data_IF_849151183750
#
_entry.id   IF_849151183750
#
_cell.length_a   1.000
_cell.length_b   1.000
_cell.length_c   1.000
_cell.angle_alpha   90.00
_cell.angle_beta   90.00
_cell.angle_gamma   90.00
#
_symmetry.space_group_name_H-M   'P 1'
#
loop_
_entity.id
_entity.type
_entity.pdbx_description
1 polymer ?
#
# COMPACT_ATOMS: atom_id res chain seq x y z
N UNK A 1 0.97 -19.69 -9.77
CA UNK A 1 1.97 -19.27 -8.92
C UNK A 1 1.86 -19.78 -7.21
N UNK A 2 3.07 -20.62 -7.03
CA UNK A 2 2.98 -20.49 -5.63
C UNK A 2 3.50 -19.54 -4.55
N UNK A 3 3.14 -18.80 -3.08
CA UNK A 3 2.96 -17.70 -2.66
C UNK A 3 4.51 -17.30 -2.49
N UNK A 4 5.48 -18.21 -2.32
CA UNK A 4 6.96 -17.93 -1.95
C UNK A 4 6.94 -16.94 -3.58
N UNK A 5 6.97 -18.01 -4.60
CA UNK A 5 7.22 -17.20 -5.69
C UNK A 5 6.83 -15.72 -6.01
N UNK A 6 5.44 -15.52 -5.36
CA UNK A 6 4.80 -14.10 -5.76
C UNK A 6 5.51 -13.56 -4.68
N UNK A 7 5.45 -13.58 -3.41
CA UNK A 7 6.66 -13.00 -2.24
C UNK A 7 7.97 -12.39 -3.18
N UNK A 8 8.73 -12.94 -3.65
CA UNK A 8 9.58 -13.41 -4.34
C UNK A 8 9.49 -12.51 -5.76
N UNK A 9 9.01 -12.23 -6.26
CA UNK A 9 8.54 -11.96 -7.90
C UNK A 9 8.01 -10.29 -7.70
N UNK A 10 7.42 -10.01 -6.73
CA UNK A 10 6.53 -8.92 -7.04
C UNK A 10 7.85 -7.72 -6.62
N UNK A 11 7.45 -6.67 -7.47
CA UNK A 11 8.08 -5.47 -7.52
C UNK A 11 7.70 -4.35 -7.40
N UNK A 12 8.33 -2.75 -6.97
CA UNK A 12 7.46 -1.98 -6.98
C UNK A 12 7.49 -1.01 -8.15
N UNK A 13 6.23 -0.94 -8.79
CA UNK A 13 6.38 -0.51 -10.15
C UNK A 13 6.23 1.20 -10.28
N UNK A 14 6.73 2.02 -11.20
CA UNK A 14 7.13 3.08 -11.20
C UNK A 14 6.49 3.48 -12.23
N UNK A 15 6.25 2.60 -13.26
CA UNK A 15 5.56 3.62 -14.71
C UNK A 15 4.28 2.76 -15.15
N UNK A 16 3.41 2.55 -15.13
CA UNK A 16 2.14 1.88 -15.51
C UNK A 16 2.05 2.55 -16.91
N UNK A 17 1.12 1.23 -17.08
CA UNK A 17 0.29 1.34 -18.96
C UNK A 17 -1.11 2.55 -18.77
N UNK A 18 -1.70 2.81 -19.62
CA UNK A 18 -2.92 3.43 -19.30
C UNK A 18 -4.33 2.67 -19.24
N UNK A 19 -3.82 1.03 -19.28
CA UNK A 19 -4.93 0.39 -19.34
C UNK A 19 -5.80 0.54 -17.82
N UNK A 20 -7.40 0.37 -17.80
CA UNK A 20 -7.72 0.20 -16.53
C UNK A 20 -7.52 -1.05 -15.81
N UNK A 21 -7.91 -1.06 -14.92
CA UNK A 21 -8.34 -2.23 -13.93
C UNK A 21 -10.14 -2.17 -13.47
N UNK A 22 -10.44 -3.74 -14.17
CA UNK A 22 -11.70 -4.30 -13.34
C UNK A 22 -11.93 -3.64 -11.81
N UNK A 23 -13.05 -2.80 -12.40
CA UNK A 23 -13.62 -2.84 -10.60
C UNK A 23 -13.78 -4.22 -9.53
N UNK A 24 -14.25 -5.19 -9.65
CA UNK A 24 -14.59 -6.54 -9.47
C UNK A 24 -13.20 -6.82 -9.51
N UNK A 25 -12.26 -6.60 -10.01
CA UNK A 25 -10.66 -7.66 -9.48
C UNK A 25 -10.31 -6.63 -8.44
N UNK A 26 -10.03 -5.23 -8.96
CA UNK A 26 -10.33 -4.70 -7.28
C UNK A 26 -10.76 -4.82 -5.95
N UNK A 27 -12.17 -4.85 -6.34
CA UNK A 27 -12.68 -4.98 -4.78
C UNK A 27 -12.14 -6.46 -4.30
N UNK A 28 -12.13 -7.22 -5.03
CA UNK A 28 -11.60 -8.68 -4.66
C UNK A 28 -10.28 -8.83 -4.29
N UNK A 29 -9.62 -8.00 -4.39
CA UNK A 29 -7.84 -7.75 -3.83
C UNK A 29 -8.21 -7.01 -2.50
N UNK A 30 -9.33 -5.82 -2.49
CA UNK A 30 -9.67 -5.20 -1.29
C UNK A 30 -10.00 -5.98 0.04
N UNK A 31 -10.97 -7.04 -0.62
CA UNK A 31 -11.40 -8.15 0.28
C UNK A 31 -10.53 -9.32 1.08
N UNK A 32 -9.69 -9.87 -0.06
CA UNK A 32 -8.50 -10.53 0.14
C UNK A 32 -7.22 -9.35 1.30
N UNK A 33 -7.19 -8.54 1.13
CA UNK A 33 -6.09 -7.64 1.64
C UNK A 33 -6.77 -7.52 3.30
N UNK A 34 -8.00 -7.38 3.70
CA UNK A 34 -9.16 -7.41 4.94
C UNK A 34 -8.82 -8.37 5.47
N UNK A 35 -8.30 -9.77 5.25
CA UNK A 35 -7.82 -10.78 5.36
C UNK A 35 -6.60 -10.31 6.34
N UNK A 36 -5.89 -9.67 6.75
CA UNK A 36 -4.74 -9.17 7.21
C UNK A 36 -4.92 -9.51 8.74
N UNK A 37 -3.77 -9.95 9.66
CA UNK A 37 -3.95 -9.80 11.04
C UNK A 37 -4.01 -8.44 11.41
N UNK A 38 -5.31 -8.10 12.58
CA UNK A 38 -5.00 -7.40 13.41
C UNK A 38 -5.80 -7.43 14.96
N UNK A 39 -5.19 -6.87 15.70
CA UNK A 39 -6.00 -7.12 17.17
C UNK A 39 -7.23 -6.90 17.31
N UNK A 40 -7.59 -7.83 18.44
CA UNK A 40 -9.33 -7.38 18.70
C UNK A 40 -10.15 -7.43 17.21
N UNK A 41 -9.80 -7.51 16.44
CA UNK A 41 -10.90 -7.73 15.06
C UNK A 41 -11.56 -5.89 14.78
N UNK A 42 -9.92 -5.35 15.24
CA UNK A 42 -10.23 -3.77 14.85
C UNK A 42 -10.59 -3.45 13.37
N UNK A 43 -9.86 -3.82 12.83
CA UNK A 43 -10.27 -3.50 11.33
C UNK A 43 -9.62 -2.41 10.74
N UNK A 44 -8.88 -1.52 11.56
CA UNK A 44 -8.34 -0.09 11.58
C UNK A 44 -8.05 0.76 10.42
N UNK A 45 -8.11 -0.14 9.51
CA UNK A 45 -7.76 0.40 7.59
C UNK A 45 -9.06 1.16 7.14
N UNK A 46 -9.01 2.81 6.41
CA UNK A 46 -9.43 3.31 5.78
C UNK A 46 -9.29 3.57 4.06
N UNK A 47 -10.26 2.97 2.92
CA UNK A 47 -9.24 3.45 1.67
C UNK A 47 -10.01 4.31 1.11
N UNK A 48 -9.13 5.71 0.28
CA UNK A 48 -9.77 6.05 -0.64
C UNK A 48 -9.11 6.43 -1.81
N UNK A 49 -10.36 6.84 -2.84
CA UNK A 49 -9.87 6.77 -3.83
C UNK A 49 -9.52 8.32 -4.72
N UNK A 50 -7.83 7.85 -4.91
CA UNK A 50 -7.77 9.65 -5.22
C UNK A 50 -8.33 10.47 -6.45
N UNK A 51 -9.03 11.18 -6.88
CA UNK A 51 -9.32 11.79 -7.90
C UNK A 51 -8.20 12.50 -8.98
N UNK A 52 -8.50 13.02 -9.97
CA UNK A 52 -7.59 13.57 -10.36
C UNK A 52 -7.21 14.78 -10.03
N UNK A 53 -8.03 15.91 -9.46
CA UNK A 53 -7.96 17.33 -8.64
C UNK A 53 -7.19 17.00 -7.69
N UNK A 54 -7.57 16.08 -6.58
CA UNK A 54 -6.30 15.79 -5.64
C UNK A 54 -4.78 15.35 -6.13
N UNK A 55 -4.97 14.35 -7.33
CA UNK A 55 -3.41 13.87 -7.28
C UNK A 55 -2.52 15.32 -7.71
N UNK A 56 -3.40 16.19 -8.95
CA UNK A 56 -2.81 17.77 -9.04
C UNK A 56 -1.74 18.19 -7.78
N UNK A 57 -3.05 18.68 -6.94
CA UNK A 57 -2.94 18.99 -6.35
C UNK A 57 -1.99 18.21 -4.80
N UNK A 58 -1.26 16.99 -5.07
CA UNK A 58 -0.25 16.57 -4.23
C UNK A 58 1.17 16.73 -4.91
N UNK A 59 0.86 17.33 -6.48
CA UNK A 59 2.10 17.34 -7.05
C UNK A 59 3.04 16.18 -7.00
N UNK A 60 2.66 15.21 -7.22
CA UNK A 60 3.59 14.04 -6.86
C UNK A 60 4.93 14.01 -8.10
N UNK A 61 6.08 13.72 -7.62
CA UNK A 61 7.18 14.35 -9.39
C UNK A 61 7.16 13.29 -10.35
N UNK A 62 6.27 12.48 -10.13
CA UNK A 62 6.00 11.36 -11.16
C UNK A 62 4.32 11.11 -11.21
N UNK A 63 3.42 11.85 -10.73
CA UNK A 63 2.05 11.57 -10.94
C UNK A 63 1.56 10.05 -10.69
N UNK A 64 2.23 9.93 -9.81
CA UNK A 64 2.08 7.87 -9.48
C UNK A 64 2.63 7.40 -10.38
N UNK A 65 3.49 7.40 -11.41
CA UNK A 65 3.71 6.62 -12.15
C UNK A 65 2.49 6.69 -13.51
N UNK A 66 1.45 7.48 -13.25
CA UNK A 66 0.47 7.77 -14.27
C UNK A 66 -0.65 6.20 -14.28
N UNK A 67 -0.67 5.95 -12.59
CA UNK A 67 -1.28 5.15 -12.36
C UNK A 67 -2.61 4.70 -12.69
N UNK A 68 -3.24 3.93 -13.28
CA UNK A 68 -4.81 4.16 -13.43
C UNK A 68 -5.71 4.24 -12.25
N UNK A 69 -5.14 3.64 -10.90
CA UNK A 69 -6.17 3.75 -9.79
C UNK A 69 -5.19 4.51 -8.17
N UNK A 70 -5.33 5.47 -7.71
CA UNK A 70 -4.39 5.72 -6.93
C UNK A 70 -5.43 5.72 -5.54
N UNK A 71 -5.02 5.31 -4.77
CA UNK A 71 -5.86 4.83 -3.01
C UNK A 71 -4.40 5.27 -2.06
N UNK A 72 -5.21 5.96 -1.20
CA UNK A 72 -4.66 6.51 0.05
C UNK A 72 -4.95 5.48 0.87
N UNK A 73 -4.51 4.81 1.88
CA UNK A 73 -4.86 3.89 2.87
C UNK A 73 -4.03 4.59 4.62
N UNK A 74 -5.67 4.76 4.87
CA UNK A 74 -5.44 5.04 6.52
C UNK A 74 -5.42 4.14 7.43
N UNK A 75 -4.99 4.63 8.93
CA UNK A 75 -5.18 3.43 9.79
C UNK A 75 -5.67 4.66 11.28
N UNK A 76 -6.94 4.30 11.72
CA UNK A 76 -7.58 4.55 12.81
C UNK A 76 -6.50 4.59 13.83
N UNK A 77 -6.53 5.53 14.91
CA UNK A 77 -5.70 5.58 16.26
C UNK A 77 -6.32 4.69 17.23
N UNK A 78 -5.86 3.86 18.20
CA UNK A 78 -6.35 3.04 19.21
C UNK A 78 -6.47 4.22 20.19
N UNK A 79 -7.11 3.48 21.47
CA UNK A 79 -7.12 4.49 22.67
C UNK A 79 -5.88 4.81 23.03
N UNK A 80 -4.68 3.84 23.09
CA UNK A 80 -3.86 3.55 23.39
C UNK A 80 -2.70 4.03 22.47
N UNK A 81 -1.49 4.71 22.58
CA UNK A 81 -0.51 4.31 21.80
C UNK A 81 0.11 3.25 21.34
N UNK A 82 -0.04 2.16 22.49
CA UNK A 82 0.22 0.91 21.79
C UNK A 82 -0.62 0.48 20.42
N UNK A 83 -2.09 0.63 21.27
CA UNK A 83 -3.20 0.38 20.16
C UNK A 83 -2.89 0.94 18.58
N UNK A 84 -2.26 2.10 18.67
CA UNK A 84 -2.37 2.82 17.76
C UNK A 84 -1.06 2.62 16.69
N UNK A 85 -0.26 1.85 17.02
CA UNK A 85 0.89 0.99 16.78
C UNK A 85 0.55 0.14 16.46
N UNK A 86 -0.42 -0.96 16.66
CA UNK A 86 -0.96 -2.32 16.18
C UNK A 86 -1.71 -2.11 15.22
N UNK A 87 -2.21 -0.69 15.34
CA UNK A 87 -3.21 -0.36 14.02
C UNK A 87 -2.42 -0.63 12.62
N UNK A 88 -1.59 0.45 13.41
CA UNK A 88 -0.79 1.17 11.95
C UNK A 88 0.01 -0.39 11.34
N UNK A 89 0.61 -1.12 12.03
CA UNK A 89 0.97 -2.55 11.47
C UNK A 89 -0.05 -3.34 11.09
N UNK A 90 -1.43 -3.38 11.46
CA UNK A 90 -2.19 -4.33 11.35
C UNK A 90 -2.51 -3.65 9.54
N UNK A 91 -2.67 -2.52 9.52
CA UNK A 91 -3.04 -1.69 7.84
C UNK A 91 -1.76 -2.14 7.13
N UNK A 92 -0.28 -1.43 7.83
CA UNK A 92 0.56 -2.19 7.11
C UNK A 92 0.52 -4.10 6.31
N UNK A 93 -0.05 -4.24 7.20
CA UNK A 93 -0.11 -5.86 6.49
C UNK A 93 -1.53 -5.93 5.53
N UNK A 94 -2.57 -5.14 5.79
CA UNK A 94 -3.82 -4.88 4.70
C UNK A 94 -2.92 -4.77 3.47
N UNK A 95 -2.08 -3.67 3.61
CA UNK A 95 -1.28 -3.11 2.25
C UNK A 95 -0.59 -4.17 1.23
N UNK A 96 0.24 -4.81 2.47
CA UNK A 96 1.53 -5.88 1.83
C UNK A 96 0.16 -7.24 1.31
N UNK A 97 -0.61 -7.73 2.12
CA UNK A 97 -1.76 -8.70 1.13
C UNK A 97 -2.27 -8.16 -0.38
N UNK A 98 -2.35 -6.27 -0.17
CA UNK A 98 -3.59 -6.40 -1.51
C UNK A 98 -2.27 -6.24 -2.55
N UNK A 99 -0.85 -5.99 -2.41
CA UNK A 99 -0.15 -6.10 -3.26
C UNK A 99 0.48 -7.25 -3.75
N UNK A 100 0.49 -8.48 -3.30
CA UNK A 100 0.37 -9.34 -3.57
C UNK A 100 -0.84 -10.36 -4.22
N UNK A 101 -1.93 -9.51 -3.79
CA UNK A 101 -3.08 -10.24 -4.42
C UNK A 101 -3.69 -9.45 -6.10
N UNK A 102 -2.93 -7.85 -5.72
CA UNK A 102 -2.81 -7.47 -7.41
C UNK A 102 -1.53 -8.33 -7.95
N UNK A 103 -0.75 -8.47 -7.17
CA UNK A 103 0.56 -9.09 -8.20
C UNK A 103 0.16 -10.06 -9.09
N UNK A 104 -0.44 -11.08 -8.27
CA UNK A 104 -0.49 -12.07 -8.65
C UNK A 104 -1.27 -12.38 -10.03
N UNK A 105 -2.57 -10.88 -10.04
CA UNK A 105 -3.46 -10.99 -11.52
C UNK A 105 -2.25 -10.04 -12.59
N UNK A 106 -1.21 -9.76 -12.43
CA UNK A 106 0.17 -8.62 -13.27
C UNK A 106 -0.01 -7.42 -12.95
N UNK A 107 -0.96 -7.06 -12.22
CA UNK A 107 -1.06 -5.63 -11.43
C UNK A 107 0.03 -5.66 -10.46
N UNK A 108 0.89 -3.99 -10.73
CA UNK A 108 1.70 -3.93 -9.90
C UNK A 108 1.28 -2.81 -9.07
N UNK A 109 2.62 -2.49 -8.36
CA UNK A 109 2.31 -1.28 -7.05
C UNK A 109 3.30 -0.13 -6.64
N UNK A 110 3.03 0.81 -6.66
CA UNK A 110 4.18 2.01 -6.12
C UNK A 110 3.37 2.66 -4.79
N UNK A 111 4.04 2.36 -3.45
CA UNK A 111 4.10 2.68 -2.37
C UNK A 111 4.25 4.31 -2.23
N UNK A 112 3.84 4.93 -2.10
CA UNK A 112 4.53 6.38 -1.57
C UNK A 112 4.12 6.84 -0.57
N UNK A 113 5.36 7.67 0.56
CA UNK A 113 5.13 7.71 1.68
C UNK A 113 4.70 9.68 1.68
N UNK A 114 3.98 10.48 0.60
CA UNK A 114 3.79 11.91 0.10
C UNK A 114 3.06 12.09 1.24
N UNK A 115 2.23 11.16 1.66
CA UNK A 115 1.11 11.78 2.18
C UNK A 115 1.32 12.28 3.65
N UNK A 116 2.25 11.75 4.31
CA UNK A 116 2.80 11.69 5.68
C UNK A 116 3.07 13.73 5.90
N UNK A 117 3.34 14.85 5.16
CA UNK A 117 3.91 15.83 5.23
C UNK A 117 2.79 16.72 5.76
N UNK A 118 2.54 17.65 6.68
CA UNK A 118 1.40 18.49 7.29
C UNK A 118 1.13 19.14 5.92
N UNK A 119 1.46 19.57 5.08
CA UNK A 119 1.09 20.18 3.70
C UNK A 119 0.12 19.25 3.59
N UNK A 120 0.61 18.00 2.83
CA UNK A 120 -0.14 16.96 2.17
C UNK A 120 -1.06 16.36 2.80
N UNK A 121 -0.64 16.28 3.85
CA UNK A 121 -2.31 15.57 4.93
C UNK A 121 -3.55 16.54 4.78
N UNK A 122 -2.81 18.05 5.02
CA UNK A 122 -4.15 19.19 4.98
C UNK A 122 -4.96 18.78 3.29
N UNK A 123 -4.12 18.65 2.17
CA UNK A 123 -4.34 18.47 0.46
C UNK A 123 -5.42 17.32 0.71
N UNK A 124 -4.70 16.06 1.57
CA UNK A 124 -5.83 14.55 1.58
C UNK A 124 -6.75 14.79 2.76
N UNK A 125 -6.89 15.99 3.03
CA UNK A 125 -8.50 15.98 3.91
C UNK A 125 -8.34 14.97 5.58
N UNK A 126 -7.17 14.86 5.56
CA UNK A 126 -7.56 13.75 6.82
C UNK A 126 -7.92 14.26 8.26
N UNK A 127 -8.64 13.51 8.71
CA UNK A 127 -8.90 13.94 10.56
C UNK A 127 -7.96 13.65 11.31
N UNK A 128 -7.71 14.38 12.77
CA UNK A 128 -7.48 13.85 13.67
C UNK A 128 -7.99 12.72 13.41
N UNK A 129 -7.07 11.23 14.87
CA UNK A 129 -7.54 10.42 14.71
C UNK A 129 -6.60 9.13 13.60
N UNK A 130 -6.28 9.66 12.40
CA UNK A 130 -5.74 8.85 11.69
C UNK A 130 -4.58 9.37 11.46
N UNK A 131 -3.56 7.85 10.49
CA UNK A 131 -2.58 8.22 10.06
C UNK A 131 -2.46 7.64 8.51
N UNK A 132 -1.69 8.31 8.08
CA UNK A 132 -1.48 7.70 6.91
C UNK A 132 -0.92 6.66 6.55
N UNK A 133 -0.82 5.56 6.39
CA UNK A 133 0.53 4.83 6.55
C UNK A 133 0.55 4.27 4.96
N UNK A 134 0.14 4.80 4.25
CA UNK A 134 0.74 4.76 2.54
C UNK A 134 -0.50 5.24 1.29
N UNK A 135 0.26 5.90 0.25
CA UNK A 135 -0.35 6.22 -0.89
C UNK A 135 -0.32 5.16 -2.10
N UNK A 136 -0.91 4.58 -2.67
CA UNK A 136 -0.62 3.10 -3.24
C UNK A 136 -0.67 4.16 -5.00
N UNK A 137 -0.35 4.24 -5.61
CA UNK A 137 -0.12 4.32 -7.10
C UNK A 137 -0.55 2.52 -7.68
N UNK A 138 -1.96 2.11 -8.68
CA UNK A 138 -1.94 0.77 -8.88
C UNK A 138 -2.19 0.72 -10.42
N UNK A 139 -1.88 -0.29 -11.11
CA UNK A 139 -1.87 0.01 -13.07
C UNK A 139 -1.08 -1.31 -13.23
N UNK A 140 -1.33 -1.59 -14.35
CA UNK A 140 -0.30 -2.46 -15.01
C UNK A 140 0.76 -1.98 -15.41
N UNK A 141 1.96 -3.09 -15.04
CA UNK A 141 3.60 -2.48 -15.69
C UNK A 141 3.65 -2.01 -16.56
N UNK A 142 4.21 -1.01 -16.80
CA UNK A 142 4.94 -0.74 -18.34
C UNK A 142 6.16 -1.30 -18.44
N UNK A 143 7.00 -1.12 -17.39
CA UNK A 143 8.29 -1.94 -17.17
C UNK A 143 8.15 -2.09 -15.75
N UNK A 144 8.80 -3.92 -15.61
CA UNK A 144 9.22 -4.34 -14.42
C UNK A 144 10.36 -4.65 -14.17
N UNK A 145 11.04 -4.32 -13.03
CA UNK A 145 12.47 -3.65 -13.09
C UNK A 145 12.99 -5.12 -12.39
N UNK A 146 13.96 -5.10 -12.56
CA UNK A 146 15.10 -6.10 -12.60
C UNK A 146 15.22 -6.22 -10.52
N UNK A 147 15.50 -7.35 -9.75
CA UNK A 147 15.07 -7.57 -9.01
C UNK A 147 16.37 -7.22 -8.38
N UNK A 148 16.83 -6.32 -7.00
CA UNK A 148 17.46 -5.88 -6.22
C UNK A 148 18.24 -6.95 -4.90
N UNK A 149 19.39 -7.13 -4.62
CA UNK A 149 19.81 -8.42 -3.99
C UNK A 149 19.79 -7.66 -2.72
N UNK A 150 19.10 -8.55 -1.21
CA UNK A 150 18.93 -8.34 -0.37
C UNK A 150 19.79 -8.89 0.55
N UNK A 151 20.35 -8.27 1.33
CA UNK A 151 20.98 -9.32 2.54
C UNK A 151 21.09 -10.33 2.98
N UNK A 152 21.43 -11.09 3.14
CA UNK A 152 21.17 -12.98 3.70
C UNK A 152 20.50 -12.56 4.98
N UNK A 153 19.51 -13.49 5.03
CA UNK A 153 18.83 -13.19 6.22
C UNK A 153 19.42 -13.85 7.48
N UNK A 154 21.05 -14.48 6.85
CA UNK A 154 21.21 -15.51 8.38
C UNK A 154 21.84 -14.01 8.82
N UNK A 155 22.55 -13.13 8.12
CA UNK A 155 22.98 -11.54 8.90
C UNK A 155 21.92 -10.90 9.90
N UNK A 156 20.70 -11.54 9.79
CA UNK A 156 19.93 -10.94 10.56
C UNK A 156 19.43 -11.31 11.95
N UNK A 157 20.28 -13.15 12.03
CA UNK A 157 19.59 -13.93 13.25
C UNK A 157 20.51 -13.37 14.10
N UNK A 158 19.83 -13.54 15.81
CA UNK A 158 20.73 -13.14 17.14
C UNK A 158 19.68 -13.57 17.65
N UNK A 159 20.70 -15.12 18.62
CA UNK A 159 20.46 -15.50 19.93
C UNK A 159 20.58 -14.61 21.00
N UNK A 160 19.15 -14.92 21.69
CA UNK A 160 19.39 -15.05 23.31
C UNK A 160 19.68 -15.46 23.91
N UNK A 161 20.72 -15.33 25.23
CA UNK A 161 20.89 -16.11 25.98
C UNK A 161 19.58 -16.92 26.43
#
# INVERSE_FOLDING_TARGET
>A
MNIIDLIKTRRNIKKFKPDEIDKNLLHSWLEAAAMAPNHRMTEPWEIYFLGTETREKLNHKTNFGNASIVLMILSKHGATSLETVENALATACFIQNFNLAAWAEGVGTFWSSIGITPKNRAILGVQDGYDIIGVLGVGYPDVIPEPKPRTPIQNKFRNLP
#
